data_IF_923597659060
#
_entry.id   IF_923597659060
#
_cell.length_a   1.000
_cell.length_b   1.000
_cell.length_c   1.000
_cell.angle_alpha   90.00
_cell.angle_beta   90.00
_cell.angle_gamma   90.00
#
_symmetry.space_group_name_H-M   'P 1'
#
loop_
_entity.id
_entity.type
_entity.pdbx_description
1 polymer ?
#
# COMPACT_ATOMS: atom_id res chain seq x y z
N UNK A 1 -17.90 19.64 -12.08
CA UNK A 1 -16.24 18.80 -11.94
C UNK A 1 -16.52 17.54 -11.51
N UNK A 2 -16.10 16.41 -12.41
CA UNK A 2 -16.06 15.11 -12.01
C UNK A 2 -14.97 15.26 -10.86
N UNK A 3 -14.83 14.25 -10.10
CA UNK A 3 -13.93 14.35 -9.40
C UNK A 3 -11.96 13.83 -9.66
N UNK A 4 -12.23 13.08 -11.30
CA UNK A 4 -10.72 13.32 -11.72
C UNK A 4 -10.48 14.45 -11.96
N UNK A 5 -11.22 15.44 -12.84
CA UNK A 5 -10.68 17.06 -13.35
C UNK A 5 -10.89 17.62 -11.60
N UNK A 6 -11.40 17.47 -10.77
CA UNK A 6 -10.67 18.41 -9.54
C UNK A 6 -9.66 17.63 -8.81
N UNK A 7 -9.25 16.67 -8.65
CA UNK A 7 -8.20 16.22 -8.53
C UNK A 7 -7.20 16.73 -9.28
N UNK A 8 -7.22 16.53 -10.74
CA UNK A 8 -6.02 16.81 -11.70
C UNK A 8 -5.77 18.40 -11.33
N UNK A 9 -6.74 19.29 -11.40
CA UNK A 9 -6.83 20.89 -11.26
C UNK A 9 -6.02 21.11 -9.91
N UNK A 10 -6.59 20.55 -8.83
CA UNK A 10 -6.31 21.07 -7.91
C UNK A 10 -4.75 20.55 -7.70
N UNK A 11 -3.91 19.50 -7.86
CA UNK A 11 -2.66 19.40 -7.82
C UNK A 11 -1.53 19.85 -9.10
N UNK A 12 -2.48 20.54 -9.78
CA UNK A 12 -1.93 21.52 -11.00
C UNK A 12 -1.93 23.15 -10.31
N UNK A 13 -2.76 23.41 -9.63
CA UNK A 13 -2.48 24.58 -8.57
C UNK A 13 -3.75 25.75 -9.81
N UNK A 14 -4.59 24.85 -10.53
CA UNK A 14 -5.94 25.39 -10.84
C UNK A 14 -7.23 25.54 -10.38
N UNK A 15 -8.31 26.93 -10.42
CA UNK A 15 -9.07 27.00 -10.02
C UNK A 15 -10.19 25.58 -9.69
N UNK A 16 -10.92 25.27 -8.73
CA UNK A 16 -11.59 24.02 -8.76
C UNK A 16 -13.15 24.40 -7.66
N UNK A 17 -14.09 24.14 -8.28
CA UNK A 17 -15.23 23.77 -7.71
C UNK A 17 -15.41 24.07 -5.74
N UNK A 18 -14.65 23.30 -5.74
CA UNK A 18 -14.38 22.46 -4.31
C UNK A 18 -12.76 21.97 -4.05
N UNK A 19 -12.08 21.43 -2.90
CA UNK A 19 -11.25 21.00 -3.13
C UNK A 19 -11.56 19.32 -3.34
N UNK A 20 -10.52 18.44 -3.79
CA UNK A 20 -10.99 17.10 -3.17
C UNK A 20 -10.91 16.60 -1.72
N UNK A 21 -11.68 15.59 -1.51
CA UNK A 21 -11.76 14.88 -0.04
C UNK A 21 -11.56 13.54 -0.66
N UNK A 22 -10.30 12.86 -0.23
CA UNK A 22 -9.80 11.94 -0.34
C UNK A 22 -9.61 10.93 0.58
N UNK A 23 -9.97 10.05 1.39
CA UNK A 23 -9.73 8.95 2.13
C UNK A 23 -8.96 7.72 2.55
N UNK A 24 -8.29 7.53 2.86
CA UNK A 24 -7.60 6.13 3.53
C UNK A 24 -7.98 4.98 3.53
N UNK A 25 -9.23 5.25 4.44
CA UNK A 25 -10.01 3.74 5.32
C UNK A 25 -10.71 4.12 6.88
N UNK A 26 -11.32 3.59 7.30
CA UNK A 26 -11.16 3.29 8.43
C UNK A 26 -10.44 1.67 8.88
N UNK A 27 -10.59 1.58 10.43
CA UNK A 27 -10.12 0.49 11.21
C UNK A 27 -12.04 -0.57 11.06
N UNK A 28 -10.94 -1.95 10.92
CA UNK A 28 -12.34 -2.72 10.16
C UNK A 28 -13.55 -2.50 11.52
N UNK A 29 -12.99 -2.43 12.59
CA UNK A 29 -13.88 -2.66 13.81
C UNK A 29 -14.68 -1.31 13.98
N UNK A 30 -14.37 -0.19 13.20
CA UNK A 30 -15.38 0.92 12.87
C UNK A 30 -16.62 0.58 12.49
N UNK A 31 -16.59 0.40 11.09
CA UNK A 31 -18.05 -0.05 10.83
C UNK A 31 -18.76 -0.58 11.29
N UNK A 32 -18.88 -1.61 11.88
CA UNK A 32 -19.45 -2.79 12.90
C UNK A 32 -19.99 -1.41 13.89
N UNK A 33 -19.28 -0.51 14.67
CA UNK A 33 -19.66 0.20 15.86
C UNK A 33 -20.68 1.25 14.98
N UNK A 34 -20.31 2.11 14.30
CA UNK A 34 -20.94 2.86 13.30
C UNK A 34 -22.37 2.55 13.13
N UNK A 35 -22.58 1.23 12.56
CA UNK A 35 -23.68 1.02 12.06
C UNK A 35 -24.55 0.70 13.61
N UNK A 36 -23.93 0.62 14.22
CA UNK A 36 -24.79 0.04 16.38
C UNK A 36 -25.45 1.75 16.77
N UNK A 37 -24.59 2.48 16.54
CA UNK A 37 -24.41 3.89 16.98
C UNK A 37 -25.40 4.80 15.87
N UNK A 38 -25.68 4.27 14.96
CA UNK A 38 -26.90 4.95 14.01
C UNK A 38 -26.29 5.21 12.83
N UNK A 39 -25.54 4.75 12.38
CA UNK A 39 -25.27 5.33 10.38
C UNK A 39 -25.93 4.12 9.79
N UNK A 40 -26.74 3.97 8.99
CA UNK A 40 -27.76 4.10 7.83
C UNK A 40 -26.63 2.69 7.09
N UNK A 41 -27.69 1.98 6.60
CA UNK A 41 -27.25 0.79 6.00
C UNK A 41 -26.95 1.22 4.41
N UNK A 42 -26.31 0.48 3.71
CA UNK A 42 -26.43 0.62 2.47
C UNK A 42 -25.33 1.83 1.63
N UNK A 43 -24.41 2.02 2.54
CA UNK A 43 -23.34 3.11 3.14
C UNK A 43 -22.14 2.85 1.78
N UNK A 44 -21.99 1.56 1.46
CA UNK A 44 -21.19 0.90 0.77
C UNK A 44 -20.13 0.41 1.93
N UNK A 45 -19.83 0.94 2.81
CA UNK A 45 -18.70 0.84 3.93
C UNK A 45 -18.97 -0.69 4.40
N UNK A 46 -19.74 -1.18 4.53
CA UNK A 46 -20.04 -2.41 5.45
C UNK A 46 -19.66 -3.53 4.22
N UNK A 47 -18.86 -3.41 3.11
CA UNK A 47 -18.19 -4.34 1.67
C UNK A 47 -16.99 -4.10 2.60
N UNK A 48 -16.16 -3.10 3.01
CA UNK A 48 -14.88 -2.65 3.18
C UNK A 48 -14.45 -1.59 3.93
N UNK A 49 -13.74 -1.84 5.02
CA UNK A 49 -12.60 -0.65 5.69
C UNK A 49 -11.92 0.61 5.00
N UNK A 50 -11.71 -0.53 3.33
CA UNK A 50 -11.44 0.22 2.47
C UNK A 50 -11.96 0.86 1.50
N UNK A 51 -13.30 0.84 1.42
CA UNK A 51 -13.90 1.49 0.56
C UNK A 51 -14.15 3.02 0.57
N UNK A 52 -12.69 3.67 1.37
CA UNK A 52 -13.06 5.30 1.42
C UNK A 52 -12.00 5.90 0.20
N UNK A 53 -11.09 4.36 -0.21
CA UNK A 53 -10.44 4.78 -1.48
C UNK A 53 -11.11 4.55 -2.66
N UNK A 54 -12.44 4.07 -2.78
CA UNK A 54 -13.45 4.24 -4.08
C UNK A 54 -13.93 5.30 -3.70
N UNK A 55 -14.01 5.84 -2.74
CA UNK A 55 -15.38 7.40 -2.22
C UNK A 55 -16.37 6.46 -1.29
N UNK A 56 -16.93 7.65 -1.12
CA UNK A 56 -18.49 7.73 -0.33
C UNK A 56 -19.16 8.86 -0.90
N UNK A 57 -20.27 8.34 -0.94
CA UNK A 57 -21.71 9.36 -1.44
C UNK A 57 -21.97 9.78 0.03
N UNK A 58 -22.31 9.07 1.18
CA UNK A 58 -22.48 9.39 2.56
C UNK A 58 -21.63 9.88 2.88
N UNK A 59 -20.47 10.11 3.32
CA UNK A 59 -19.79 10.98 3.66
C UNK A 59 -19.23 12.03 3.03
N UNK A 60 -19.49 12.50 1.17
CA UNK A 60 -18.92 13.19 0.68
C UNK A 60 -17.51 12.68 -0.07
N UNK A 61 -17.04 11.81 -0.04
CA UNK A 61 -15.71 11.72 -0.30
C UNK A 61 -15.62 11.64 -1.42
N UNK A 62 -14.52 11.66 -2.42
CA UNK A 62 -13.83 11.63 -3.53
C UNK A 62 -13.32 10.18 -3.80
N UNK A 63 -13.51 9.44 -4.52
CA UNK A 63 -13.00 7.81 -4.65
C UNK A 63 -11.65 8.14 -5.56
N UNK A 64 -11.18 7.15 -5.78
CA UNK A 64 -10.04 6.74 -6.95
C UNK A 64 -9.96 5.52 -6.98
N UNK A 65 -9.73 5.12 -8.67
CA UNK A 65 -9.08 4.39 -8.91
C UNK A 65 -7.61 3.81 -8.85
N UNK A 66 -7.71 2.63 -7.99
CA UNK A 66 -6.79 1.72 -8.23
C UNK A 66 -6.43 0.42 -9.27
N UNK A 67 -5.11 0.66 -10.21
CA UNK A 67 -5.38 -0.14 -11.08
C UNK A 67 -4.36 -1.15 -9.89
N UNK A 68 -4.90 -2.50 -10.27
CA UNK A 68 -4.59 -3.83 -9.42
C UNK A 68 -3.56 -4.55 -10.13
N UNK A 69 -2.01 -4.14 -10.20
CA UNK A 69 -0.75 -4.58 -10.21
C UNK A 69 -0.21 -5.04 -9.23
N UNK A 70 0.30 -6.15 -9.25
CA UNK A 70 1.28 -6.67 -7.51
C UNK A 70 2.61 -6.20 -7.36
N UNK A 71 2.32 -5.44 -6.42
CA UNK A 71 3.95 -5.01 -5.97
C UNK A 71 4.55 -5.99 -5.11
N UNK A 72 3.95 -6.89 -4.30
CA UNK A 72 4.89 -7.50 -3.51
C UNK A 72 5.46 -8.52 -3.56
N UNK A 73 6.12 -9.17 -2.92
CA UNK A 73 6.61 -10.82 -3.27
C UNK A 73 5.68 -12.03 -3.76
N UNK A 74 6.63 -12.69 -4.53
CA UNK A 74 5.68 -13.39 -5.10
C UNK A 74 7.13 -14.49 -6.09
N UNK A 75 6.79 -15.86 -4.52
CA UNK A 75 5.72 -16.30 -4.04
C UNK A 75 6.14 -15.46 -2.64
N UNK A 76 4.94 -14.99 -1.77
CA UNK A 76 5.00 -14.15 -0.56
C UNK A 76 5.78 -15.79 0.22
N UNK A 77 6.02 -15.18 1.49
CA UNK A 77 6.58 -16.51 2.75
C UNK A 77 5.40 -16.98 2.92
N UNK A 78 5.87 -18.27 3.58
CA UNK A 78 4.56 -19.02 3.77
C UNK A 78 4.21 -18.72 5.17
N UNK A 79 2.62 -17.97 5.16
CA UNK A 79 2.15 -17.40 6.91
C UNK A 79 2.05 -18.61 7.17
N UNK A 80 2.61 -18.55 8.74
CA UNK A 80 2.96 -19.38 9.76
C UNK A 80 2.11 -19.30 11.12
N UNK A 81 1.24 -19.81 11.83
CA UNK A 81 1.04 -19.17 13.09
C UNK A 81 1.82 -20.26 13.95
N UNK A 82 2.54 -19.00 14.66
CA UNK A 82 3.56 -19.37 15.75
C UNK A 82 3.27 -19.91 17.10
N UNK A 83 2.05 -18.65 17.26
CA UNK A 83 1.86 -18.67 18.92
C UNK A 83 0.61 -18.60 18.94
N UNK A 84 -0.44 -18.57 20.29
CA UNK A 84 -1.61 -18.06 20.17
C UNK A 84 -2.28 -18.10 21.41
N UNK A 85 -2.55 -17.43 22.22
CA UNK A 85 -3.36 -16.97 23.55
C UNK A 85 -4.62 -17.08 23.02
N UNK A 86 -5.09 -16.23 24.63
CA UNK A 86 -6.57 -15.66 24.66
C UNK A 86 -6.62 -14.29 24.30
N UNK A 87 -5.31 -13.53 24.18
CA UNK A 87 -5.84 -12.23 23.61
C UNK A 87 -5.11 -11.73 22.30
N UNK A 88 -3.47 -12.58 22.31
CA UNK A 88 -2.84 -12.17 21.21
C UNK A 88 -2.46 -13.43 20.17
N UNK A 89 -2.21 -12.81 19.09
CA UNK A 89 -1.87 -14.17 18.04
C UNK A 89 -0.29 -13.63 17.53
N UNK A 90 0.44 -14.02 17.28
CA UNK A 90 1.73 -14.88 16.41
C UNK A 90 2.14 -15.19 15.76
N UNK A 91 1.95 -14.78 14.48
CA UNK A 91 2.49 -15.32 13.36
C UNK A 91 3.33 -15.13 12.70
N UNK A 92 4.00 -15.20 10.96
CA UNK A 92 4.78 -14.71 9.70
C UNK A 92 3.31 -14.54 9.29
N UNK A 93 4.07 -13.89 8.54
CA UNK A 93 3.02 -13.30 7.41
C UNK A 93 3.57 -13.24 5.89
N UNK A 94 3.11 -12.63 4.95
CA UNK A 94 3.67 -13.28 3.48
C UNK A 94 4.65 -12.28 3.39
N UNK A 95 4.67 -11.30 3.82
CA UNK A 95 5.94 -10.47 3.78
C UNK A 95 7.22 -10.70 4.95
N UNK A 96 7.31 -12.09 5.39
CA UNK A 96 7.82 -12.44 6.21
C UNK A 96 8.41 -12.04 7.41
N UNK A 97 7.55 -10.93 7.87
CA UNK A 97 7.48 -10.13 9.14
C UNK A 97 6.64 -11.26 10.42
N UNK A 98 7.61 -11.20 11.39
CA UNK A 98 6.92 -12.18 12.55
C UNK A 98 6.47 -11.01 13.48
N UNK A 99 4.81 -11.19 13.55
CA UNK A 99 4.17 -9.84 14.52
C UNK A 99 3.16 -10.90 15.37
N UNK A 100 2.95 -9.86 16.69
CA UNK A 100 2.21 -10.35 17.49
C UNK A 100 0.57 -9.19 17.30
N UNK A 101 -0.07 -9.97 17.28
CA UNK A 101 -1.10 -8.89 17.18
C UNK A 101 -2.20 -9.47 17.91
N UNK A 102 -2.87 -8.12 18.78
CA UNK A 102 -4.02 -9.02 19.28
C UNK A 102 -5.26 -9.03 18.81
N UNK A 103 -5.98 -10.27 19.29
CA UNK A 103 -7.23 -10.81 18.29
C UNK A 103 -8.06 -9.83 17.90
N UNK A 104 -8.37 -9.28 18.57
CA UNK A 104 -9.35 -8.24 18.04
C UNK A 104 -9.05 -7.09 17.67
N UNK A 105 -7.95 -6.87 17.21
CA UNK A 105 -6.93 -5.95 15.97
C UNK A 105 -7.54 -4.34 17.09
N UNK A 106 -7.33 -4.26 18.02
CA UNK A 106 -8.18 -3.13 18.65
C UNK A 106 -6.55 -2.24 19.05
N UNK A 107 -5.28 -2.85 18.51
CA UNK A 107 -4.13 -1.90 18.76
C UNK A 107 -3.43 -2.40 17.90
N UNK A 108 -2.45 -1.63 17.48
CA UNK A 108 -0.99 -1.88 16.51
C UNK A 108 -0.17 -2.74 16.58
N UNK A 109 0.36 -3.78 16.05
CA UNK A 109 0.83 -4.82 16.11
C UNK A 109 2.53 -4.47 16.84
N UNK A 110 2.94 -5.49 17.55
CA UNK A 110 4.35 -5.35 17.72
C UNK A 110 4.65 -6.45 16.70
N UNK A 111 5.82 -5.57 15.82
CA UNK A 111 6.91 -6.50 15.18
C UNK A 111 7.80 -7.04 16.04
N UNK A 112 8.41 -8.40 15.84
CA UNK A 112 9.25 -8.96 16.57
C UNK A 112 10.10 -9.54 15.97
N UNK A 113 10.52 -9.79 14.04
CA UNK A 113 11.24 -9.77 13.41
C UNK A 113 11.12 -9.70 12.06
N UNK A 114 11.74 -9.33 11.57
CA UNK A 114 11.82 -8.90 9.45
C UNK A 114 12.37 -10.12 8.65
N UNK A 115 12.07 -9.74 7.71
CA UNK A 115 12.57 -10.86 6.80
C UNK A 115 14.47 -10.90 6.59
N UNK A 116 14.79 -9.34 6.47
CA UNK A 116 15.83 -8.95 6.47
C UNK A 116 16.84 -8.84 7.67
N UNK A 117 17.86 -9.52 7.93
CA UNK A 117 18.61 -9.31 9.26
C UNK A 117 20.14 -9.50 8.71
N UNK A 118 20.29 -9.98 7.85
CA UNK A 118 21.72 -9.35 6.87
C UNK A 118 21.72 -9.53 5.35
N UNK A 119 22.52 -9.20 4.72
CA UNK A 119 23.07 -9.25 3.07
C UNK A 119 22.64 -10.46 2.56
N UNK A 120 22.36 -11.52 3.29
CA UNK A 120 22.00 -12.83 2.07
C UNK A 120 20.69 -13.00 2.47
N UNK A 121 20.31 -12.51 3.57
CA UNK A 121 18.22 -12.46 3.66
C UNK A 121 17.97 -11.42 2.41
N UNK A 122 19.16 -10.17 2.21
CA UNK A 122 18.47 -9.03 1.37
C UNK A 122 18.46 -10.20 -0.14
N UNK A 123 19.32 -10.71 -0.55
CA UNK A 123 19.62 -11.63 -1.85
C UNK A 123 18.56 -12.37 -1.92
N UNK A 124 18.14 -13.20 -0.53
CA UNK A 124 17.01 -14.51 -0.67
C UNK A 124 15.55 -13.73 -0.99
N UNK A 125 15.30 -12.67 -0.40
CA UNK A 125 14.46 -11.47 -0.68
C UNK A 125 14.01 -11.27 -2.41
N UNK A 126 15.24 -10.81 -2.80
CA UNK A 126 15.47 -10.23 -4.35
C UNK A 126 14.74 -10.92 -5.15
N UNK A 127 15.28 -12.35 -5.05
CA UNK A 127 14.65 -13.60 -5.97
C UNK A 127 12.92 -13.45 -6.13
N UNK A 128 12.24 -12.63 -5.43
CA UNK A 128 10.94 -12.81 -5.02
C UNK A 128 10.07 -11.24 -5.58
N UNK A 129 10.94 -10.43 -6.63
CA UNK A 129 10.47 -9.42 -7.22
C UNK A 129 11.01 -9.21 -8.51
N UNK A 130 10.40 -10.37 -9.19
CA UNK A 130 10.60 -10.26 -10.99
C UNK A 130 9.43 -9.13 -11.49
N UNK A 131 9.70 -8.12 -11.59
CA UNK A 131 9.21 -7.05 -11.88
C UNK A 131 8.45 -7.70 -13.70
N UNK A 132 8.79 -8.31 -13.91
CA UNK A 132 8.23 -8.53 -15.04
C UNK A 132 7.57 -10.10 -15.15
N UNK A 133 7.27 -10.98 -13.89
CA UNK A 133 6.27 -12.08 -13.75
C UNK A 133 4.56 -11.56 -14.12
N UNK A 134 4.37 -12.03 -15.07
CA UNK A 134 2.90 -12.28 -15.37
C UNK A 134 1.94 -11.95 -14.56
N UNK A 135 1.90 -12.98 -13.44
CA UNK A 135 1.36 -13.07 -12.40
C UNK A 135 0.67 -11.65 -11.53
N UNK A 136 1.60 -10.75 -11.77
CA UNK A 136 1.95 -9.23 -11.28
C UNK A 136 0.31 -8.27 -11.90
N UNK A 137 0.04 -8.98 -13.15
CA UNK A 137 -1.18 -8.05 -13.69
C UNK A 137 -2.33 -9.29 -13.77
N UNK A 138 -3.26 -8.72 -13.47
CA UNK A 138 -4.51 -8.96 -13.67
C UNK A 138 -4.68 -9.46 -15.12
N UNK A 139 -5.63 -11.16 -15.25
CA UNK A 139 -5.91 -11.76 -16.16
C UNK A 139 -6.47 -10.93 -17.39
N UNK A 140 -7.38 -10.51 -16.82
CA UNK A 140 -8.21 -9.30 -17.07
C UNK A 140 -7.92 -7.84 -17.63
N UNK A 141 -6.33 -7.85 -17.90
CA UNK A 141 -5.45 -6.70 -17.75
C UNK A 141 -6.37 -5.24 -18.99
N UNK A 142 -6.64 -5.78 -20.43
CA UNK A 142 -7.44 -5.36 -21.14
C UNK A 142 -7.94 -4.18 -20.98
N UNK A 143 -9.18 -5.27 -20.05
CA UNK A 143 -10.41 -4.30 -19.24
C UNK A 143 -9.73 -3.22 -18.19
N UNK A 144 -8.74 -3.81 -17.85
CA UNK A 144 -8.53 -2.37 -16.79
C UNK A 144 -7.79 -1.05 -17.35
N UNK A 145 -6.94 -1.53 -18.54
CA UNK A 145 -6.66 -0.53 -19.30
C UNK A 145 -8.13 0.46 -19.47
N UNK A 146 -9.08 -0.30 -20.25
CA UNK A 146 -10.03 0.82 -20.91
C UNK A 146 -10.88 1.31 -19.53
N UNK A 147 -10.79 0.49 -18.37
CA UNK A 147 -11.59 1.51 -16.87
C UNK A 147 -10.61 2.69 -17.02
N UNK A 148 -9.22 2.20 -16.58
CA UNK A 148 -8.35 3.47 -16.35
C UNK A 148 -8.45 4.75 -17.05
N UNK A 149 -8.93 4.51 -19.06
CA UNK A 149 -9.07 5.62 -19.65
C UNK A 149 -10.56 6.14 -19.24
N UNK A 150 -11.33 5.46 -19.43
CA UNK A 150 -12.96 5.66 -19.22
C UNK A 150 -12.97 6.54 -17.35
N UNK A 151 -12.20 6.31 -16.73
CA UNK A 151 -12.68 6.70 -15.55
C UNK A 151 -12.65 8.20 -15.09
N UNK A 152 -13.72 8.40 -14.75
CA UNK A 152 -14.00 9.89 -13.81
C UNK A 152 -13.66 10.15 -12.96
N UNK A 153 -13.21 8.97 -12.29
CA UNK A 153 -12.02 9.02 -11.34
C UNK A 153 -10.67 9.65 -10.87
N UNK A 154 -9.87 9.85 -10.28
CA UNK A 154 -8.04 10.12 -10.61
C UNK A 154 -7.74 8.81 -10.46
N UNK A 155 -6.76 8.32 -11.50
CA UNK A 155 -6.44 6.77 -11.50
C UNK A 155 -4.64 6.87 -10.90
N UNK A 156 -4.81 6.14 -10.15
CA UNK A 156 -3.35 5.67 -9.66
C UNK A 156 -2.99 4.25 -10.01
N UNK A 157 -1.48 4.04 -9.51
CA UNK A 157 -0.57 2.76 -9.47
C UNK A 157 -0.88 2.62 -8.63
N UNK A 158 -0.34 1.23 -8.26
CA UNK A 158 -1.26 0.23 -6.62
C UNK A 158 -0.52 1.29 -5.98
N UNK A 159 -1.38 1.78 -4.94
CA UNK A 159 -1.53 2.86 -3.34
C UNK A 159 -0.55 2.70 -2.92
N UNK A 160 0.71 3.98 -2.57
CA UNK A 160 1.77 4.00 -1.44
C UNK A 160 2.15 2.61 -1.13
N UNK A 161 2.50 1.95 -2.59
CA UNK A 161 3.03 0.58 -2.28
C UNK A 161 4.84 0.40 -2.08
N UNK A 162 5.12 1.33 -2.88
CA UNK A 162 6.87 1.10 -2.47
C UNK A 162 7.25 2.61 -2.38
N UNK A 163 8.31 3.09 -1.67
CA UNK A 163 9.08 4.00 -1.56
C UNK A 163 10.25 3.32 -0.65
N UNK A 164 11.26 4.42 -1.37
CA UNK A 164 12.54 3.55 -1.09
C UNK A 164 12.66 3.77 0.61
N UNK A 165 12.68 4.60 1.50
CA UNK A 165 13.12 4.04 2.69
C UNK A 165 12.69 3.24 3.50
N UNK A 166 10.84 3.38 2.50
CA UNK A 166 9.54 2.77 3.59
C UNK A 166 9.75 1.35 3.33
N UNK A 167 10.43 1.04 2.39
CA UNK A 167 10.72 -0.38 1.82
C UNK A 167 11.79 -1.03 2.63
N UNK A 168 12.93 -0.30 2.77
CA UNK A 168 13.92 -0.61 4.15
C UNK A 168 12.83 -1.15 5.17
N UNK A 169 12.27 -0.09 5.97
CA UNK A 169 11.83 -0.16 6.84
C UNK A 169 10.48 -1.71 7.00
N UNK A 170 10.00 -1.76 5.99
CA UNK A 170 9.21 -2.75 6.07
C UNK A 170 10.41 -4.54 6.17
N UNK A 171 11.47 -4.32 5.34
CA UNK A 171 12.48 -5.50 5.28
C UNK A 171 13.10 -5.61 6.21
N UNK A 172 13.75 -4.89 7.19
CA UNK A 172 14.49 -4.57 8.18
C UNK A 172 14.13 -4.21 9.13
N UNK A 173 13.43 -3.49 9.53
CA UNK A 173 12.67 -2.84 11.07
C UNK A 173 13.08 -1.50 10.98
N UNK A 174 12.13 -0.37 11.66
CA UNK A 174 12.54 0.89 11.74
C UNK A 174 14.20 1.19 11.95
N UNK A 175 14.74 0.48 13.02
CA UNK A 175 15.65 0.52 14.12
C UNK A 175 16.77 0.75 12.73
N UNK A 176 17.13 -0.86 12.13
CA UNK A 176 18.12 -1.10 11.07
C UNK A 176 17.78 -0.05 10.26
N UNK A 177 16.43 0.25 9.71
CA UNK A 177 16.51 1.21 8.53
C UNK A 177 16.82 2.38 8.50
N UNK A 178 16.78 2.73 9.95
CA UNK A 178 17.46 4.43 9.95
C UNK A 178 18.98 3.89 10.38
N UNK A 179 19.51 3.01 10.57
CA UNK A 179 21.20 2.86 10.99
C UNK A 179 22.07 2.26 9.99
N UNK A 180 21.25 1.80 9.13
CA UNK A 180 21.85 1.37 7.92
C UNK A 180 22.90 1.85 7.17
N UNK A 181 22.55 3.08 6.75
CA UNK A 181 23.32 4.59 6.06
C UNK A 181 24.39 4.81 6.93
N UNK A 182 24.56 4.19 7.95
CA UNK A 182 25.55 4.66 8.97
C UNK A 182 26.44 3.20 9.14
N UNK A 183 25.71 2.19 9.44
CA UNK A 183 26.74 1.26 9.40
C UNK A 183 26.86 0.12 8.38
N UNK A 184 26.34 0.46 7.31
CA UNK A 184 26.62 -0.38 6.45
C UNK A 184 25.71 0.27 4.84
N UNK A 185 26.58 1.08 4.42
CA UNK A 185 26.08 2.62 3.24
C UNK A 185 25.92 1.52 2.21
N UNK A 186 26.54 0.44 1.73
CA UNK A 186 26.57 -0.19 0.56
C UNK A 186 25.73 -1.12 0.58
N UNK A 187 24.84 -1.61 1.57
CA UNK A 187 23.96 -2.81 1.32
C UNK A 187 22.51 -1.08 1.56
N UNK A 188 22.85 -0.28 2.01
CA UNK A 188 21.80 0.32 1.66
C UNK A 188 21.18 1.11 0.48
N UNK A 189 22.24 1.05 -0.42
CA UNK A 189 22.54 1.46 -2.19
C UNK A 189 21.79 0.33 -2.48
N UNK A 190 22.49 -0.81 -2.20
CA UNK A 190 21.71 -1.85 -2.83
C UNK A 190 20.71 -2.35 -2.89
N UNK A 191 19.89 -1.86 -1.54
CA UNK A 191 17.95 -2.18 -1.47
C UNK A 191 17.74 -0.85 -2.49
N UNK A 192 18.12 0.23 -2.21
CA UNK A 192 17.71 1.39 -3.21
C UNK A 192 17.87 1.54 -4.34
N UNK A 193 18.67 1.15 -5.10
CA UNK A 193 19.10 0.91 -6.50
C UNK A 193 17.85 -0.50 -6.64
N UNK A 194 17.86 -1.49 -5.92
CA UNK A 194 16.79 -2.22 -6.37
C UNK A 194 15.57 -2.16 -6.59
N UNK A 195 14.86 -1.40 -5.46
CA UNK A 195 13.94 -0.72 -5.56
C UNK A 195 13.01 0.07 -6.70
N UNK A 196 14.30 0.94 -7.03
CA UNK A 196 14.14 1.51 -8.17
C UNK A 196 14.22 0.85 -9.51
N UNK A 197 14.99 0.10 -9.79
CA UNK A 197 14.45 -0.58 -10.89
C UNK A 197 13.86 -1.77 -10.88
N UNK A 198 13.44 -2.44 -9.34
CA UNK A 198 12.02 -3.16 -9.98
C UNK A 198 10.63 -1.88 -10.04
N UNK A 199 10.76 -0.79 -9.70
CA UNK A 199 9.45 0.47 -9.54
C UNK A 199 9.72 0.61 -10.89
N UNK A 200 10.67 0.80 -11.70
CA UNK A 200 11.32 0.92 -13.47
C UNK A 200 10.40 -0.01 -14.08
N UNK A 201 10.86 -0.90 -14.33
CA UNK A 201 10.50 -2.70 -14.51
C UNK A 201 8.86 -2.36 -14.69
N UNK A 202 8.11 -2.36 -13.34
CA UNK A 202 7.13 -3.11 -12.91
C UNK A 202 6.09 -1.56 -13.43
N UNK A 203 6.41 -0.59 -13.61
CA UNK A 203 5.41 0.63 -13.79
C UNK A 203 6.09 0.91 -15.76
N UNK A 204 6.98 0.58 -16.11
CA UNK A 204 6.98 0.68 -17.92
C UNK A 204 5.91 0.36 -18.17
N UNK A 205 5.20 -0.81 -18.04
CA UNK A 205 4.30 -0.97 -18.52
C UNK A 205 3.02 -0.37 -18.19
N UNK A 206 2.20 0.00 -16.83
CA UNK A 206 1.43 0.04 -16.33
C UNK A 206 1.21 1.75 -17.09
N UNK A 207 2.13 2.11 -17.01
CA UNK A 207 2.39 3.94 -17.74
C UNK A 207 2.39 3.77 -19.11
N UNK A 208 2.64 3.00 -19.87
CA UNK A 208 2.49 2.97 -21.23
C UNK A 208 0.81 2.70 -21.88
N UNK A 209 0.20 1.38 -21.06
CA UNK A 209 -0.87 0.64 -21.42
C UNK A 209 -2.14 1.47 -20.73
N UNK A 210 -1.91 2.00 -19.68
CA UNK A 210 -2.94 2.34 -19.01
C UNK A 210 -2.67 4.01 -18.40
N UNK A 211 -4.02 4.53 -18.36
CA UNK A 211 -4.07 6.54 -18.02
C UNK A 211 -4.28 6.34 -16.54
N UNK A 212 -2.96 6.23 -16.30
CA UNK A 212 -2.29 7.28 -14.83
C UNK A 212 -2.85 8.75 -14.81
N UNK A 213 -2.84 9.38 -13.29
CA UNK A 213 -2.93 10.52 -12.96
C UNK A 213 -1.93 11.10 -12.55
N UNK A 214 -1.98 9.99 -10.96
CA UNK A 214 -0.93 10.48 -10.11
C UNK A 214 -0.12 9.22 -9.49
N UNK A 215 0.97 9.69 -9.10
CA UNK A 215 1.37 8.49 -8.06
C UNK A 215 1.85 8.43 -6.56
N UNK A 216 2.09 7.65 -5.48
CA UNK A 216 2.07 8.15 -4.24
C UNK A 216 3.04 7.93 -3.99
N UNK A 217 4.21 8.46 -3.11
CA UNK A 217 5.19 8.09 -2.70
C UNK A 217 4.62 7.79 -1.12
N UNK A 218 5.03 6.32 -0.92
CA UNK A 218 5.03 6.00 0.45
C UNK A 218 6.28 6.10 1.39
N UNK A 219 6.30 7.23 1.97
CA UNK A 219 7.83 7.19 2.94
C UNK A 219 7.03 7.97 4.54
N UNK A 220 7.49 6.62 5.26
CA UNK A 220 6.92 6.93 6.84
C UNK A 220 8.21 7.31 7.55
N UNK A 221 9.56 8.02 6.69
CA UNK A 221 10.84 8.24 7.61
C UNK A 221 10.42 9.47 8.45
N UNK A 222 9.54 10.09 8.83
CA UNK A 222 9.22 11.59 9.41
C UNK A 222 9.13 11.21 11.03
N UNK A 223 9.59 11.42 11.69
CA UNK A 223 9.39 11.42 12.90
C UNK A 223 8.43 12.70 13.25
N UNK A 224 7.70 12.23 14.46
CA UNK A 224 6.73 13.20 14.94
C UNK A 224 7.17 14.60 14.92
N UNK A 225 8.52 15.11 15.03
CA UNK A 225 8.95 16.36 15.30
C UNK A 225 9.56 17.09 13.52
N UNK A 226 9.73 16.39 12.92
CA UNK A 226 9.88 16.92 11.19
C UNK A 226 11.25 16.79 11.17
#
# INVERSE_FOLDING_TARGET
>A
MNSRERFRRTVRFQAVDRVPNIEVGCWSQTVPRWLREGMPTGTGLEESSMTFWSGSEFFGLDGQMVVPVGIQMIPGFESELIEEDEHTVTYRSSEGIITRAMRDGSSMPTFLRYPVQNRDDFRAIKQRYDPTAPERYPEDWANVVARSQASELPVMTPAAGIGLYSMLRRWMGTENACTVFYDDPTLAEEMIEFIVEFTIGLFDRVLREAQIDWYMWWEDFAFKTG
#
